data_IF_417647259738
#
_entry.id   IF_417647259738
#
_cell.length_a   1.000
_cell.length_b   1.000
_cell.length_c   1.000
_cell.angle_alpha   90.00
_cell.angle_beta   90.00
_cell.angle_gamma   90.00
#
_symmetry.space_group_name_H-M   'P 1'
#
loop_
_entity.id
_entity.type
_entity.pdbx_description
1 polymer ?
#
# COMPACT_ATOMS: atom_id res chain seq x y z
N UNK A 1 -36.67 -50.26 -5.90
CA UNK A 1 -35.61 -50.29 -7.37
C UNK A 1 -36.27 -50.18 -8.01
N UNK A 2 -36.91 -48.67 -8.28
CA UNK A 2 -37.25 -47.98 -9.85
C UNK A 2 -37.33 -46.86 -9.42
N UNK A 3 -37.04 -46.44 -10.65
CA UNK A 3 -37.26 -44.47 -10.67
C UNK A 3 -36.19 -43.63 -10.20
N UNK A 4 -35.42 -42.72 -10.43
CA UNK A 4 -35.24 -41.20 -10.93
C UNK A 4 -33.84 -40.46 -11.53
N UNK A 5 -33.83 -41.29 -13.07
CA UNK A 5 -33.15 -40.36 -14.05
C UNK A 5 -33.78 -38.69 -13.86
N UNK A 6 -32.81 -37.83 -14.09
CA UNK A 6 -33.20 -36.49 -14.69
C UNK A 6 -33.67 -35.17 -13.48
N UNK A 7 -32.89 -34.64 -13.34
CA UNK A 7 -33.08 -33.27 -13.24
C UNK A 7 -31.72 -32.39 -13.05
N UNK A 8 -32.02 -31.38 -14.10
CA UNK A 8 -31.40 -30.04 -14.20
C UNK A 8 -29.39 -29.56 -14.27
N UNK A 9 -28.88 -30.40 -15.66
CA UNK A 9 -28.32 -29.48 -16.32
C UNK A 9 -28.70 -28.09 -16.62
N UNK A 10 -29.03 -26.85 -16.26
CA UNK A 10 -29.08 -25.47 -16.35
C UNK A 10 -28.93 -24.73 -15.37
N UNK A 11 -27.66 -24.15 -15.98
CA UNK A 11 -27.15 -22.66 -15.50
C UNK A 11 -25.61 -22.37 -16.32
N UNK A 12 -25.46 -22.31 -17.51
CA UNK A 12 -24.11 -22.07 -18.38
C UNK A 12 -25.15 -20.89 -19.18
N UNK A 13 -24.49 -19.27 -19.08
CA UNK A 13 -24.63 -18.47 -20.06
C UNK A 13 -24.50 -17.45 -18.92
N UNK A 14 -23.27 -16.86 -18.80
CA UNK A 14 -22.91 -15.65 -18.50
C UNK A 14 -22.84 -14.73 -19.70
N UNK A 15 -23.91 -13.88 -19.80
CA UNK A 15 -24.38 -12.95 -20.61
C UNK A 15 -22.90 -12.24 -21.17
N UNK A 16 -22.53 -11.89 -22.42
CA UNK A 16 -21.57 -11.14 -23.20
C UNK A 16 -22.00 -9.27 -22.53
N UNK A 17 -21.23 -8.46 -22.01
CA UNK A 17 -21.44 -7.39 -22.20
C UNK A 17 -22.07 -7.10 -23.65
N UNK A 18 -23.51 -6.25 -23.53
CA UNK A 18 -23.83 -5.33 -24.86
C UNK A 18 -23.36 -4.47 -24.84
N UNK A 19 -22.89 -4.51 -25.98
CA UNK A 19 -22.05 -2.76 -26.70
C UNK A 19 -22.79 -2.15 -27.08
N UNK A 20 -22.70 -0.77 -26.16
CA UNK A 20 -23.26 0.04 -26.47
C UNK A 20 -23.48 0.89 -27.49
N UNK A 21 -23.88 0.48 -28.50
CA UNK A 21 -23.88 1.78 -29.77
C UNK A 21 -23.85 3.14 -29.58
N UNK A 22 -23.34 4.24 -29.91
CA UNK A 22 -23.17 5.62 -29.61
C UNK A 22 -23.36 5.61 -31.43
N UNK A 23 -24.25 6.51 -31.61
CA UNK A 23 -24.55 6.87 -33.17
C UNK A 23 -23.50 7.64 -33.44
N UNK A 24 -23.48 7.68 -35.06
CA UNK A 24 -21.98 8.58 -35.71
C UNK A 24 -22.84 10.10 -35.92
N UNK A 25 -22.30 11.11 -34.89
CA UNK A 25 -22.42 12.53 -35.49
C UNK A 25 -21.42 12.45 -36.85
N UNK A 26 -22.01 13.07 -37.57
CA UNK A 26 -21.38 13.65 -39.29
C UNK A 26 -21.99 14.89 -39.06
N UNK A 27 -20.49 15.74 -38.98
CA UNK A 27 -20.43 17.40 -38.89
C UNK A 27 -19.34 17.94 -39.36
N UNK A 28 -19.36 18.22 -40.84
CA UNK A 28 -18.92 19.04 -41.58
C UNK A 28 -18.25 20.05 -41.36
N UNK A 29 -17.18 20.61 -40.17
CA UNK A 29 -16.96 22.03 -40.59
C UNK A 29 -15.10 21.64 -40.58
N UNK A 30 -14.58 22.13 -41.39
CA UNK A 30 -13.33 23.04 -42.08
C UNK A 30 -13.19 23.67 -40.76
N UNK A 31 -12.10 23.46 -39.97
CA UNK A 31 -11.81 24.48 -38.96
C UNK A 31 -10.49 24.49 -39.33
N UNK A 32 -9.72 26.02 -39.44
CA UNK A 32 -8.20 26.22 -40.23
C UNK A 32 -7.16 26.00 -39.48
N UNK A 33 -5.88 25.28 -39.69
CA UNK A 33 -4.80 25.35 -39.37
C UNK A 33 -4.73 27.01 -37.86
N UNK A 34 -4.11 25.94 -36.73
CA UNK A 34 -4.12 26.26 -35.65
C UNK A 34 -3.58 25.49 -35.04
N UNK A 35 -2.62 24.75 -34.72
CA UNK A 35 -1.58 24.37 -34.37
C UNK A 35 -0.88 24.84 -33.08
N UNK A 36 -1.63 25.64 -32.44
CA UNK A 36 -1.65 26.34 -31.32
C UNK A 36 -1.19 25.09 -30.01
N UNK A 37 0.03 24.08 -30.85
CA UNK A 37 1.16 23.15 -29.55
C UNK A 37 0.92 24.18 -28.63
N UNK A 38 0.20 23.86 -27.39
CA UNK A 38 -0.22 24.73 -25.94
C UNK A 38 1.05 24.10 -25.72
N UNK A 39 1.82 25.15 -25.71
CA UNK A 39 3.50 24.56 -25.28
C UNK A 39 3.34 24.62 -23.46
N UNK A 40 3.03 23.05 -23.10
CA UNK A 40 2.62 22.86 -21.59
C UNK A 40 3.94 22.71 -21.75
N UNK A 41 4.50 23.83 -20.64
CA UNK A 41 5.82 23.70 -20.07
C UNK A 41 6.16 23.02 -19.21
N UNK A 42 7.42 22.30 -19.22
CA UNK A 42 8.01 21.42 -17.61
C UNK A 42 8.13 22.33 -16.79
N UNK A 43 7.34 22.26 -15.85
CA UNK A 43 7.73 23.24 -14.79
C UNK A 43 9.05 23.17 -14.23
N UNK A 44 9.75 22.79 -14.34
CA UNK A 44 11.42 22.83 -13.70
C UNK A 44 11.75 24.08 -13.27
N UNK A 45 12.29 24.40 -11.90
CA UNK A 45 11.82 25.66 -11.11
C UNK A 45 12.85 26.84 -11.05
N UNK A 46 13.80 26.11 -12.27
CA UNK A 46 15.03 27.16 -12.44
C UNK A 46 15.12 27.78 -13.86
N UNK A 47 14.74 26.85 -14.90
CA UNK A 47 15.03 26.44 -16.48
C UNK A 47 13.29 25.88 -17.48
N UNK A 48 13.24 27.50 -17.92
CA UNK A 48 12.01 27.02 -18.67
C UNK A 48 12.30 25.98 -19.63
N UNK A 49 11.77 24.55 -19.93
CA UNK A 49 11.57 23.72 -21.06
C UNK A 49 10.86 24.22 -22.29
N UNK A 50 11.10 24.36 -23.11
CA UNK A 50 10.67 24.25 -24.18
C UNK A 50 9.88 23.32 -25.27
N UNK A 51 10.26 21.95 -24.69
CA UNK A 51 9.67 20.34 -25.32
C UNK A 51 8.46 20.64 -25.01
N UNK A 52 7.84 19.81 -25.81
CA UNK A 52 6.38 19.36 -26.09
C UNK A 52 6.10 18.55 -24.43
N UNK A 53 5.15 18.51 -23.94
CA UNK A 53 4.79 17.63 -22.82
C UNK A 53 4.02 16.58 -23.52
N UNK A 54 4.81 14.87 -22.74
CA UNK A 54 4.98 13.99 -23.31
C UNK A 54 3.58 12.89 -22.74
N UNK A 55 3.84 12.93 -21.24
CA UNK A 55 3.08 12.70 -20.17
C UNK A 55 2.74 13.59 -18.63
N UNK A 56 1.60 13.32 -18.22
CA UNK A 56 1.34 14.14 -16.76
C UNK A 56 1.76 13.40 -15.94
N UNK A 57 2.62 13.93 -14.49
CA UNK A 57 2.56 13.44 -13.73
C UNK A 57 1.57 12.94 -12.50
N UNK A 58 1.68 11.47 -11.78
CA UNK A 58 0.53 11.52 -11.09
C UNK A 58 0.50 11.94 -9.94
N UNK A 59 2.19 11.73 -9.32
CA UNK A 59 2.16 12.20 -7.82
C UNK A 59 1.48 13.58 -7.80
N UNK A 60 1.83 14.85 -8.93
CA UNK A 60 1.77 16.00 -8.76
C UNK A 60 0.75 16.93 -9.87
N UNK A 61 -0.01 16.23 -10.94
CA UNK A 61 -0.51 16.39 -11.92
C UNK A 61 0.08 17.46 -13.06
N UNK A 62 1.18 17.55 -12.96
CA UNK A 62 1.82 18.15 -13.47
C UNK A 62 2.95 17.55 -15.08
N UNK A 63 2.26 18.35 -16.43
CA UNK A 63 2.84 17.70 -17.33
C UNK A 63 4.76 17.74 -17.27
N UNK A 64 4.89 17.33 -18.39
CA UNK A 64 6.94 16.61 -18.35
C UNK A 64 6.80 16.08 -19.78
N UNK A 65 8.09 16.42 -20.10
CA UNK A 65 8.25 15.64 -21.15
C UNK A 65 9.82 14.41 -21.25
N UNK A 66 9.94 13.57 -21.69
CA UNK A 66 10.99 12.68 -21.94
C UNK A 66 12.27 12.90 -21.02
N UNK A 67 12.51 14.54 -21.24
CA UNK A 67 13.80 14.67 -20.53
C UNK A 67 14.13 15.01 -18.81
N UNK A 68 12.45 15.26 -18.75
CA UNK A 68 11.98 16.06 -17.21
C UNK A 68 11.29 15.02 -16.40
N UNK A 69 11.52 14.19 -17.06
CA UNK A 69 10.33 12.82 -15.85
C UNK A 69 10.82 11.41 -16.54
N UNK A 70 9.92 10.71 -16.60
CA UNK A 70 10.22 8.87 -16.27
C UNK A 70 8.39 8.97 -17.11
N UNK A 71 8.81 8.61 -18.72
CA UNK A 71 7.03 8.15 -19.04
C UNK A 71 6.37 7.16 -18.34
N UNK A 72 7.15 5.78 -18.54
CA UNK A 72 7.02 4.32 -18.18
C UNK A 72 6.11 4.09 -17.03
N UNK A 73 6.58 5.43 -15.76
CA UNK A 73 6.29 5.45 -14.65
C UNK A 73 5.68 6.41 -14.35
N UNK A 74 5.01 7.35 -15.48
CA UNK A 74 4.06 9.16 -15.83
C UNK A 74 4.72 9.34 -14.38
N UNK A 75 6.03 9.86 -14.16
CA UNK A 75 6.49 11.03 -12.77
C UNK A 75 7.26 11.82 -13.42
N UNK A 76 7.11 12.90 -13.06
CA UNK A 76 8.28 13.99 -13.02
C UNK A 76 9.26 13.78 -12.26
N UNK A 77 10.47 14.72 -12.73
CA UNK A 77 11.76 15.09 -12.29
C UNK A 77 11.67 14.80 -10.68
N UNK A 78 10.83 16.02 -10.38
CA UNK A 78 10.61 16.78 -8.99
C UNK A 78 10.05 15.99 -7.80
N UNK A 79 9.07 14.72 -8.31
CA UNK A 79 8.26 14.11 -7.44
C UNK A 79 9.09 12.54 -8.06
N UNK A 80 10.50 12.21 -8.24
CA UNK A 80 10.76 11.01 -8.69
C UNK A 80 11.18 10.42 -6.86
N UNK A 81 11.53 11.37 -6.14
CA UNK A 81 12.06 10.72 -4.73
C UNK A 81 10.96 10.25 -3.91
N UNK A 82 9.92 11.36 -4.14
CA UNK A 82 8.82 10.66 -3.33
C UNK A 82 7.93 9.68 -3.78
N UNK A 83 7.55 9.34 -4.78
CA UNK A 83 7.30 8.18 -5.92
C UNK A 83 8.19 6.87 -5.53
N UNK A 84 9.31 6.87 -5.49
CA UNK A 84 10.18 5.73 -4.99
C UNK A 84 9.59 5.58 -3.45
N UNK A 85 9.66 6.46 -2.86
CA UNK A 85 9.35 6.35 -1.13
C UNK A 85 8.21 5.64 -0.92
N UNK A 86 7.16 6.37 -1.45
CA UNK A 86 5.68 5.88 -1.77
C UNK A 86 5.77 4.76 -2.07
N UNK A 87 6.25 4.01 -3.16
CA UNK A 87 6.34 2.44 -3.56
C UNK A 87 6.63 1.52 -2.62
N UNK A 88 8.06 2.29 -2.07
CA UNK A 88 8.37 1.40 -0.86
C UNK A 88 7.89 1.08 0.44
N UNK A 89 7.01 1.99 0.26
CA UNK A 89 5.81 2.22 1.74
C UNK A 89 4.70 0.87 1.25
N UNK A 90 3.75 1.64 0.51
CA UNK A 90 3.28 0.33 -0.53
C UNK A 90 3.61 -1.18 -0.39
N UNK A 91 4.48 -1.54 -0.95
CA UNK A 91 5.44 -2.79 -1.02
C UNK A 91 5.40 -2.93 0.39
N UNK A 92 6.24 -2.38 1.36
CA UNK A 92 6.42 -2.85 2.64
C UNK A 92 4.81 -3.39 3.36
N UNK A 93 3.79 -2.47 2.83
CA UNK A 93 2.14 -2.42 3.87
C UNK A 93 1.63 -3.86 2.78
N UNK A 94 1.58 -4.24 1.56
CA UNK A 94 1.34 -5.09 1.22
C UNK A 94 2.20 -6.54 1.36
N UNK A 95 3.61 -6.62 1.89
CA UNK A 95 4.60 -7.82 2.45
C UNK A 95 4.02 -7.59 4.10
N UNK A 96 3.17 -6.87 4.57
CA UNK A 96 2.73 -7.15 5.81
C UNK A 96 1.62 -7.57 6.36
N UNK A 97 0.70 -7.14 4.61
CA UNK A 97 -0.59 -8.15 4.62
C UNK A 97 -0.55 -9.20 4.33
N UNK A 98 0.71 -9.95 3.54
CA UNK A 98 0.47 -10.84 3.42
C UNK A 98 1.44 -12.02 4.62
N UNK A 99 1.76 -11.32 5.40
CA UNK A 99 2.38 -11.57 6.55
C UNK A 99 1.45 -12.06 7.80
N UNK A 100 0.28 -11.39 7.47
CA UNK A 100 -0.60 -11.12 8.66
C UNK A 100 -1.37 -12.57 8.39
N UNK A 101 -1.99 -12.33 7.23
CA UNK A 101 -2.72 -13.62 6.62
C UNK A 101 -2.42 -14.83 6.96
N UNK A 102 -1.02 -15.37 6.52
CA UNK A 102 0.02 -16.48 6.68
C UNK A 102 -0.02 -16.70 8.43
N UNK A 103 -0.15 -16.02 8.87
CA UNK A 103 0.25 -16.15 10.83
C UNK A 103 -0.87 -16.81 10.91
N UNK A 104 -2.37 -15.45 10.30
CA UNK A 104 -3.86 -15.81 10.78
C UNK A 104 -3.69 -17.60 10.30
N UNK A 105 -3.69 -17.81 8.82
CA UNK A 105 -4.00 -19.21 8.43
C UNK A 105 -3.13 -20.28 9.30
N UNK A 106 -1.68 -19.51 10.15
CA UNK A 106 -1.47 -20.62 10.43
C UNK A 106 -1.95 -21.22 12.05
N UNK A 107 -2.13 -19.80 13.00
CA UNK A 107 -2.59 -19.79 14.32
C UNK A 107 -4.11 -20.63 13.98
N UNK A 108 -4.67 -20.40 13.12
CA UNK A 108 -6.41 -21.33 13.01
C UNK A 108 -5.76 -22.86 13.11
N UNK A 109 -4.56 -23.43 12.78
CA UNK A 109 -3.84 -24.63 13.52
C UNK A 109 -3.17 -25.19 14.51
N UNK A 110 -3.17 -23.85 15.20
CA UNK A 110 -1.96 -24.31 16.73
C UNK A 110 -0.68 -24.29 16.20
N UNK A 111 -0.20 -23.24 15.32
CA UNK A 111 0.88 -23.47 14.80
C UNK A 111 1.14 -21.76 15.02
N UNK A 112 2.92 -21.56 15.11
CA UNK A 112 3.34 -20.55 15.33
C UNK A 112 3.19 -19.72 13.68
N UNK A 113 3.25 -18.03 13.95
CA UNK A 113 2.62 -17.36 12.60
C UNK A 113 3.63 -17.15 11.77
N UNK A 114 4.94 -17.22 12.61
CA UNK A 114 6.12 -17.52 11.51
C UNK A 114 5.91 -18.88 10.43
N UNK A 115 5.95 -17.94 9.12
CA UNK A 115 6.13 -19.12 7.98
C UNK A 115 7.01 -19.97 8.04
N UNK A 116 6.82 -21.40 7.81
CA UNK A 116 8.01 -22.71 7.99
C UNK A 116 7.86 -23.10 9.29
N UNK A 117 7.26 -22.36 10.87
CA UNK A 117 7.68 -23.04 12.17
C UNK A 117 6.65 -23.61 12.25
N UNK A 118 6.91 -24.91 12.70
CA UNK A 118 6.18 -26.53 12.84
C UNK A 118 5.98 -26.19 14.86
N UNK A 119 6.56 -25.42 15.54
CA UNK A 119 6.35 -25.58 17.13
C UNK A 119 4.71 -24.73 17.15
N UNK A 120 4.32 -25.34 18.62
CA UNK A 120 2.67 -24.65 18.90
C UNK A 120 2.94 -22.89 19.03
N UNK A 121 1.73 -22.57 18.80
CA UNK A 121 1.75 -21.31 19.42
C UNK A 121 1.61 -21.08 20.86
N UNK A 122 2.45 -19.97 21.71
CA UNK A 122 2.17 -19.70 22.96
C UNK A 122 1.66 -18.60 23.11
N UNK A 123 2.73 -17.36 22.43
CA UNK A 123 2.24 -16.12 23.07
C UNK A 123 1.80 -15.17 21.93
N UNK A 124 0.77 -13.91 22.60
CA UNK A 124 0.47 -13.45 21.78
C UNK A 124 1.07 -12.05 21.31
N UNK A 125 1.53 -11.12 19.83
CA UNK A 125 1.99 -10.70 19.80
C UNK A 125 1.50 -9.32 20.03
N UNK A 126 1.51 -8.08 20.68
CA UNK A 126 0.97 -7.23 21.29
C UNK A 126 0.58 -5.81 20.00
N UNK A 127 1.39 -6.25 18.90
CA UNK A 127 1.27 -5.54 18.03
C UNK A 127 0.80 -5.68 16.55
N UNK A 128 0.93 -7.13 15.89
CA UNK A 128 0.05 -7.42 15.31
C UNK A 128 -1.15 -8.52 15.38
N UNK A 129 -1.30 -8.80 16.88
CA UNK A 129 -2.40 -9.61 17.32
C UNK A 129 -2.04 -11.17 17.15
N UNK A 130 -1.24 -11.42 16.57
CA UNK A 130 -0.76 -12.92 16.16
C UNK A 130 -0.22 -13.82 16.95
N UNK A 131 -0.61 -15.28 17.12
CA UNK A 131 0.24 -16.09 17.72
C UNK A 131 1.61 -16.61 17.33
N UNK A 132 2.74 -16.91 18.44
CA UNK A 132 4.10 -17.05 17.49
C UNK A 132 4.61 -17.93 18.89
N UNK A 133 5.64 -19.28 18.84
CA UNK A 133 5.98 -19.77 19.67
C UNK A 133 7.47 -19.27 20.72
N UNK A 134 7.83 -19.51 21.35
CA UNK A 134 8.81 -19.20 21.85
C UNK A 134 9.98 -18.58 21.31
N UNK A 135 10.41 -19.04 20.12
CA UNK A 135 11.53 -18.91 19.60
C UNK A 135 11.29 -17.60 18.55
N UNK A 136 10.31 -17.12 18.36
CA UNK A 136 9.61 -16.13 17.14
C UNK A 136 8.87 -14.78 18.04
N UNK A 137 9.11 -15.15 19.25
CA UNK A 137 8.33 -13.78 20.24
C UNK A 137 9.64 -13.36 21.47
N UNK A 138 9.50 -12.27 21.30
CA UNK A 138 10.42 -11.90 22.44
C UNK A 138 10.03 -10.67 23.42
N UNK A 139 10.33 -10.73 24.61
CA UNK A 139 9.88 -9.55 25.90
C UNK A 139 10.77 -8.35 25.88
N UNK A 140 10.43 -7.32 25.03
CA UNK A 140 11.10 -5.85 24.75
C UNK A 140 11.16 -4.65 26.02
N UNK A 141 12.32 -4.65 26.51
CA UNK A 141 12.06 -3.20 27.41
C UNK A 141 12.21 -2.49 26.55
N UNK A 142 11.40 -1.27 27.07
CA UNK A 142 11.65 0.41 26.25
C UNK A 142 11.32 1.15 27.31
N UNK A 143 11.78 2.34 27.13
CA UNK A 143 11.45 3.78 28.24
C UNK A 143 10.87 4.88 26.99
N UNK A 144 9.81 5.57 28.12
CA UNK A 144 9.29 6.29 27.90
C UNK A 144 8.64 7.59 28.69
N UNK A 145 8.93 8.90 28.49
CA UNK A 145 8.94 9.91 28.98
C UNK A 145 7.32 10.69 29.46
N UNK A 146 7.18 10.44 30.34
CA UNK A 146 5.54 10.90 31.18
C UNK A 146 5.72 12.24 31.49
N UNK A 147 4.75 13.31 30.73
CA UNK A 147 4.48 14.76 31.34
C UNK A 147 3.67 14.16 32.78
N UNK A 148 4.48 14.80 34.24
CA UNK A 148 3.13 14.91 35.24
C UNK A 148 3.11 16.31 36.04
N UNK A 149 2.53 16.56 36.64
CA UNK A 149 2.59 17.94 36.99
C UNK A 149 3.56 18.14 38.23
N UNK A 150 4.42 17.59 38.41
CA UNK A 150 5.52 18.04 38.94
C UNK A 150 6.68 17.73 37.87
N UNK A 151 6.58 17.73 36.95
CA UNK A 151 7.40 17.73 35.71
C UNK A 151 7.53 16.43 35.14
N UNK A 152 8.86 16.08 34.18
CA UNK A 152 8.76 15.00 33.22
C UNK A 152 9.60 14.10 34.04
N UNK A 153 8.80 12.56 33.81
CA UNK A 153 9.62 11.67 34.45
C UNK A 153 9.64 10.17 33.35
N UNK A 154 11.11 9.52 33.31
CA UNK A 154 11.21 8.73 32.45
C UNK A 154 10.71 7.30 33.05
N UNK A 155 9.63 6.30 32.27
CA UNK A 155 9.55 5.23 32.93
C UNK A 155 9.45 4.32 32.09
N UNK A 156 9.88 2.80 32.77
CA UNK A 156 9.93 1.61 31.90
C UNK A 156 8.99 0.79 31.95
N UNK A 157 8.78 0.18 30.14
CA UNK A 157 7.41 -0.50 30.62
C UNK A 157 8.28 -1.83 29.58
N UNK A 158 7.49 -2.57 29.23
CA UNK A 158 8.06 -4.02 28.03
C UNK A 158 6.72 -3.88 27.53
N UNK A 159 7.40 -4.66 25.73
CA UNK A 159 5.99 -5.07 24.96
C UNK A 159 6.34 -6.63 24.60
N UNK A 160 5.50 -7.42 24.46
CA UNK A 160 5.72 -8.56 23.65
C UNK A 160 5.71 -8.44 22.36
N UNK A 161 6.75 -8.91 21.19
CA UNK A 161 6.57 -8.51 19.94
C UNK A 161 7.30 -9.86 19.35
N UNK A 162 6.62 -9.92 18.14
CA UNK A 162 7.43 -11.16 17.19
C UNK A 162 8.38 -10.69 16.82
N UNK A 163 9.29 -11.61 15.84
CA UNK A 163 10.59 -11.01 15.11
C UNK A 163 10.38 -9.68 14.23
N UNK A 164 9.38 -9.83 13.41
CA UNK A 164 9.13 -8.87 12.27
C UNK A 164 8.46 -7.04 12.94
N UNK A 165 8.01 -7.22 14.42
CA UNK A 165 7.22 -6.25 15.22
C UNK A 165 8.10 -5.88 15.91
N UNK A 166 9.11 -6.21 15.80
CA UNK A 166 10.69 -6.10 17.06
C UNK A 166 11.21 -4.26 16.81
N UNK A 167 11.03 -4.23 14.83
CA UNK A 167 11.74 -3.04 14.80
C UNK A 167 10.97 -1.60 14.72
N UNK A 168 9.79 -2.14 14.97
CA UNK A 168 8.52 -1.12 16.03
C UNK A 168 8.77 -1.09 16.99
N UNK A 169 9.31 -1.62 17.78
CA UNK A 169 9.59 -1.13 19.79
C UNK A 169 9.84 0.31 19.57
N UNK A 170 10.56 1.13 18.70
CA UNK A 170 10.42 2.88 18.75
C UNK A 170 9.21 3.52 18.67
N UNK A 171 7.61 2.90 18.05
CA UNK A 171 6.99 3.36 18.18
C UNK A 171 6.41 3.50 19.42
N UNK A 172 7.00 2.55 20.35
CA UNK A 172 5.70 1.99 21.71
C UNK A 172 6.40 3.32 22.44
N UNK A 173 8.03 3.80 21.95
CA UNK A 173 8.16 5.37 23.22
C UNK A 173 7.66 6.38 22.60
N UNK A 174 6.65 6.70 21.69
CA UNK A 174 6.63 8.05 20.99
C UNK A 174 4.76 8.33 21.58
N UNK A 175 3.86 7.29 21.70
CA UNK A 175 2.93 6.68 22.09
C UNK A 175 2.59 7.50 23.50
N UNK A 176 3.46 7.07 24.47
CA UNK A 176 3.46 7.75 25.53
C UNK A 176 3.62 8.73 26.08
N UNK A 177 4.15 10.13 25.46
CA UNK A 177 4.56 11.02 25.66
C UNK A 177 3.27 12.25 25.73
N UNK A 178 2.48 11.57 25.20
CA UNK A 178 0.73 12.01 25.31
C UNK A 178 -0.39 11.57 26.33
N UNK A 179 -0.77 11.35 27.37
CA UNK A 179 -1.69 11.06 28.10
C UNK A 179 -2.06 12.42 29.03
N UNK A 180 -2.99 13.18 29.17
CA UNK A 180 -3.19 14.11 29.76
C UNK A 180 -3.90 13.01 31.58
#
# INVERSE_FOLDING_TARGET
MIEAQNRVEAHSRAEAPTQVQIPAVADDHAVADDHAVAKVRCKSGFILCLNSADNTCIMCGRDFCSQHGNEEQSVCRHCRHDYARRLKHEEAAYLETIRREVAESRNAHGLCGNEGCENAHIVTCERCGSFYCAKHWGRYSYSYDYRSRTGIKRRRATAVLCSSCKEHLSDYRKLAVYKD
#
